data_IF_840920480833
#
_entry.id   IF_840920480833
#
_cell.length_a   1.000
_cell.length_b   1.000
_cell.length_c   1.000
_cell.angle_alpha   90.00
_cell.angle_beta   90.00
_cell.angle_gamma   90.00
#
_symmetry.space_group_name_H-M   'P 1'
#
loop_
_entity.id
_entity.type
_entity.pdbx_description
1 polymer ?
#
# COMPACT_ATOMS: atom_id res chain seq x y z
N UNK A 1 27.37 30.11 32.05
CA UNK A 1 25.78 29.72 32.31
C UNK A 1 25.21 28.70 31.34
N UNK A 2 25.18 27.25 31.86
CA UNK A 2 24.84 26.21 30.80
C UNK A 2 22.89 26.34 30.72
N UNK A 3 22.66 26.32 29.76
CA UNK A 3 21.46 26.95 29.40
C UNK A 3 21.08 25.57 28.61
N UNK A 4 19.97 24.34 29.76
CA UNK A 4 19.40 22.97 29.29
C UNK A 4 18.48 23.38 28.30
N UNK A 5 18.34 22.54 27.22
CA UNK A 5 16.86 22.90 26.36
C UNK A 5 16.45 21.40 27.05
N UNK A 6 15.10 21.40 27.24
CA UNK A 6 14.41 20.63 27.59
C UNK A 6 13.77 19.97 26.32
N UNK A 7 13.03 18.76 26.71
CA UNK A 7 12.30 17.70 25.42
C UNK A 7 11.67 18.68 24.63
N UNK A 8 11.37 18.26 23.44
CA UNK A 8 10.17 18.80 22.08
C UNK A 8 8.85 17.59 22.74
N UNK A 9 8.17 18.23 22.93
CA UNK A 9 6.48 17.41 23.24
C UNK A 9 5.93 17.50 21.55
N UNK A 10 5.49 16.20 21.47
CA UNK A 10 4.43 16.20 20.47
C UNK A 10 2.95 15.92 21.25
N UNK A 11 2.38 16.74 20.49
CA UNK A 11 1.01 16.90 20.98
C UNK A 11 -0.08 15.94 19.83
N UNK A 12 0.10 14.19 20.66
CA UNK A 12 -1.12 13.72 20.13
C UNK A 12 -1.95 13.65 20.87
N UNK A 13 -2.98 14.09 20.50
CA UNK A 13 -4.80 14.60 20.78
C UNK A 13 -5.36 13.36 20.43
N UNK A 14 -5.72 12.23 21.51
CA UNK A 14 -6.70 11.79 21.69
C UNK A 14 -7.19 11.35 23.41
N UNK A 15 -8.37 12.39 23.44
CA UNK A 15 -9.15 12.38 24.54
C UNK A 15 -10.04 11.10 25.09
N UNK A 16 -10.13 10.35 26.25
CA UNK A 16 -10.17 9.31 27.24
C UNK A 16 -11.85 9.95 27.13
N UNK A 17 -12.99 8.93 27.95
CA UNK A 17 -14.44 8.70 28.66
C UNK A 17 -15.43 7.98 27.93
N UNK A 18 -15.71 6.94 28.64
CA UNK A 18 -16.32 6.80 30.38
C UNK A 18 -17.09 5.47 29.84
N UNK A 19 -17.16 4.55 30.97
CA UNK A 19 -17.98 3.03 31.41
C UNK A 19 -19.11 3.15 30.82
N UNK A 20 -19.41 1.61 30.48
CA UNK A 20 -20.69 0.93 30.38
C UNK A 20 -20.49 -0.59 29.93
N UNK A 21 -20.79 -1.60 30.83
CA UNK A 21 -20.77 -2.78 30.66
C UNK A 21 -22.31 -3.60 30.45
N UNK A 22 -22.65 -3.92 29.10
CA UNK A 22 -23.93 -4.80 29.72
C UNK A 22 -23.91 -5.64 27.98
N UNK A 23 -23.19 -6.66 28.14
CA UNK A 23 -23.08 -7.93 27.11
C UNK A 23 -24.38 -8.43 26.08
N UNK A 24 -24.64 -8.60 25.18
CA UNK A 24 -24.54 -10.08 24.33
C UNK A 24 -24.95 -9.98 22.72
N UNK A 25 -24.13 -11.04 22.17
CA UNK A 25 -24.63 -11.19 21.09
C UNK A 25 -24.56 -10.46 19.62
N UNK A 26 -24.23 -11.72 18.67
CA UNK A 26 -24.45 -11.57 17.18
C UNK A 26 -23.08 -10.64 16.59
N UNK A 27 -22.37 -11.82 16.01
CA UNK A 27 -22.12 -11.93 14.83
C UNK A 27 -20.80 -11.34 14.02
N UNK A 28 -19.94 -11.89 12.84
CA UNK A 28 -19.31 -11.35 11.94
C UNK A 28 -17.92 -11.06 11.86
N UNK A 29 -16.96 -12.02 11.42
CA UNK A 29 -15.74 -11.94 11.07
C UNK A 29 -15.49 -10.34 10.71
N UNK A 30 -13.89 -10.07 11.32
CA UNK A 30 -13.31 -9.03 10.12
C UNK A 30 -13.45 -9.81 8.85
N UNK A 31 -14.52 -9.62 7.95
CA UNK A 31 -13.80 -9.88 6.53
C UNK A 31 -12.23 -8.87 5.71
N UNK A 32 -11.11 -9.28 6.19
CA UNK A 32 -10.66 -8.79 4.95
C UNK A 32 -10.95 -9.19 3.61
N UNK A 33 -11.22 -7.97 3.13
CA UNK A 33 -12.07 -7.94 1.79
C UNK A 33 -11.11 -8.43 0.89
N UNK A 34 -11.05 -9.60 -0.18
CA UNK A 34 -10.30 -10.95 -0.26
C UNK A 34 -11.06 -10.26 -1.82
N UNK A 35 -10.72 -8.97 -2.27
CA UNK A 35 -10.88 -8.91 -3.28
C UNK A 35 -10.69 -9.99 -4.77
N UNK A 36 -11.88 -10.72 -4.24
CA UNK A 36 -11.40 -12.03 -5.55
C UNK A 36 -10.72 -11.61 -7.27
N UNK A 37 -10.01 -10.96 -7.67
CA UNK A 37 -10.15 -10.49 -9.22
C UNK A 37 -8.73 -11.45 -9.45
N UNK A 38 -10.17 -12.08 -10.66
CA UNK A 38 -9.80 -13.04 -11.68
C UNK A 38 -8.16 -13.20 -12.11
N UNK A 39 -7.04 -13.75 -10.61
CA UNK A 39 -5.92 -14.28 -11.04
C UNK A 39 -5.87 -15.66 -9.71
N UNK A 40 -5.15 -16.61 -10.26
CA UNK A 40 -5.08 -17.44 -9.43
C UNK A 40 -3.78 -17.13 -8.16
N UNK A 41 -3.57 -15.89 -8.65
CA UNK A 41 -2.55 -15.25 -7.34
C UNK A 41 -3.41 -14.74 -6.39
N UNK A 42 -3.20 -15.27 -4.88
CA UNK A 42 -3.59 -14.57 -4.05
C UNK A 42 -3.03 -12.89 -4.14
N UNK A 43 -3.41 -11.95 -4.26
CA UNK A 43 -2.86 -10.14 -3.61
C UNK A 43 -3.20 -9.92 -2.26
N UNK A 44 -2.13 -9.91 -1.40
CA UNK A 44 -2.64 -9.11 -0.04
C UNK A 44 -2.15 -7.32 -0.26
N UNK A 45 -3.01 -6.77 -0.02
CA UNK A 45 -3.20 -5.17 -0.26
C UNK A 45 -2.80 -5.35 1.48
N UNK A 46 -1.57 -3.92 1.83
CA UNK A 46 -1.50 -3.67 3.25
C UNK A 46 -1.39 -2.06 3.28
N UNK A 47 -1.40 -1.31 2.19
CA UNK A 47 -1.67 -0.02 2.39
C UNK A 47 -2.38 0.20 0.77
N UNK A 48 -3.06 1.04 0.92
CA UNK A 48 -3.41 2.07 -0.33
C UNK A 48 -4.50 3.17 -0.10
N UNK A 49 -3.82 4.57 -1.09
CA UNK A 49 -4.60 5.29 -1.12
C UNK A 49 -4.35 6.13 -2.47
N UNK A 50 -5.55 5.17 -3.35
CA UNK A 50 -5.39 5.09 -4.82
C UNK A 50 -6.68 4.59 -5.03
N UNK A 51 -7.40 4.93 -6.26
CA UNK A 51 -9.46 4.81 -6.68
C UNK A 51 -9.03 3.15 -6.23
N UNK A 52 -10.15 2.66 -6.62
CA UNK A 52 -10.35 1.57 -6.95
C UNK A 52 -10.06 0.57 -8.43
N UNK A 53 -10.27 1.48 -9.11
CA UNK A 53 -10.03 0.99 -10.72
C UNK A 53 -8.30 1.33 -10.93
N UNK A 54 -7.82 2.56 -10.27
CA UNK A 54 -6.33 2.16 -9.92
C UNK A 54 -5.68 0.79 -9.57
N UNK A 55 -6.60 0.35 -8.16
CA UNK A 55 -5.81 -0.62 -7.18
C UNK A 55 -6.30 -1.78 -8.34
N UNK A 56 -7.56 -1.90 -9.19
CA UNK A 56 -7.56 -3.16 -10.21
C UNK A 56 -6.47 -3.04 -11.14
N UNK A 57 -6.74 -2.17 -11.48
CA UNK A 57 -5.16 -2.15 -12.83
C UNK A 57 -3.46 -2.34 -12.24
N UNK A 58 -2.81 -2.15 -10.76
CA UNK A 58 -2.09 -2.05 -10.31
C UNK A 58 -2.01 -3.94 -9.74
N UNK A 59 -3.18 -4.74 -9.97
CA UNK A 59 -3.01 -5.74 -9.17
C UNK A 59 -3.04 -6.60 -11.37
N UNK A 60 -3.29 -5.91 -12.09
CA UNK A 60 -3.75 -6.82 -13.20
C UNK A 60 -2.07 -6.12 -14.37
N UNK A 61 -1.51 -5.46 -14.20
CA UNK A 61 -0.41 -5.73 -14.35
C UNK A 61 0.65 -5.94 -14.09
N UNK A 62 1.11 -6.16 -12.31
CA UNK A 62 1.28 -6.93 -11.41
C UNK A 62 1.03 -8.59 -12.14
N UNK A 63 -0.36 -8.84 -12.17
CA UNK A 63 -0.08 -10.18 -12.78
C UNK A 63 -0.11 -11.04 -14.17
N UNK A 64 0.24 -9.63 -14.81
CA UNK A 64 0.66 -9.93 -16.11
C UNK A 64 2.01 -9.65 -16.34
N UNK A 65 2.80 -8.94 -15.79
CA UNK A 65 4.64 -9.00 -15.59
C UNK A 65 4.71 -10.32 -14.58
N UNK A 66 4.18 -10.51 -13.91
CA UNK A 66 4.83 -11.82 -12.98
C UNK A 66 4.61 -13.31 -13.89
N UNK A 67 3.81 -13.00 -15.46
CA UNK A 67 3.82 -13.92 -16.37
C UNK A 67 4.90 -14.21 -17.29
N UNK A 68 5.17 -12.73 -17.72
CA UNK A 68 5.93 -12.47 -18.59
C UNK A 68 7.62 -12.39 -17.60
N UNK A 69 7.82 -11.98 -16.90
CA UNK A 69 8.83 -11.67 -16.61
C UNK A 69 8.97 -12.20 -15.15
N UNK A 70 10.46 -13.00 -14.87
CA UNK A 70 11.23 -13.55 -13.42
C UNK A 70 11.95 -12.52 -12.61
N UNK A 71 12.09 -11.14 -13.75
CA UNK A 71 13.30 -10.35 -12.78
C UNK A 71 12.52 -9.46 -12.24
N UNK A 72 12.83 -9.02 -10.57
CA UNK A 72 12.08 -7.64 -9.86
C UNK A 72 12.70 -6.78 -10.99
N UNK A 73 13.17 -6.92 -11.12
CA UNK A 73 13.44 -4.92 -12.14
C UNK A 73 12.67 -4.84 -13.34
N UNK A 74 12.30 -6.04 -13.72
CA UNK A 74 11.61 -6.06 -15.40
C UNK A 74 10.29 -5.80 -15.04
N UNK A 75 9.57 -6.57 -13.78
CA UNK A 75 8.46 -6.71 -12.93
C UNK A 75 8.34 -5.29 -12.83
N UNK A 76 9.22 -4.30 -11.72
CA UNK A 76 8.69 -3.05 -11.62
C UNK A 76 9.11 -1.99 -12.65
N UNK A 77 9.59 -1.93 -13.54
CA UNK A 77 9.69 -1.62 -15.01
C UNK A 77 8.58 -1.48 -15.60
N UNK A 78 7.93 -2.88 -16.11
CA UNK A 78 6.60 -3.19 -16.81
C UNK A 78 5.24 -2.26 -15.66
N UNK A 79 5.17 -2.20 -14.57
CA UNK A 79 4.49 -1.75 -14.00
C UNK A 79 4.15 -0.35 -14.31
N UNK A 80 5.49 0.33 -13.63
CA UNK A 80 5.97 1.66 -13.77
C UNK A 80 5.36 2.00 -15.42
N UNK A 81 6.01 1.55 -16.19
CA UNK A 81 5.74 2.09 -17.60
C UNK A 81 4.08 2.16 -17.62
N UNK A 82 3.33 0.72 -17.39
CA UNK A 82 1.70 0.64 -17.51
C UNK A 82 1.27 1.97 -17.00
N UNK A 83 1.96 2.03 -15.36
CA UNK A 83 1.04 3.58 -14.77
C UNK A 83 1.41 4.84 -15.61
N UNK A 84 2.84 4.85 -16.14
CA UNK A 84 3.04 5.97 -16.25
C UNK A 84 2.53 6.42 -17.64
N UNK A 85 1.85 5.85 -18.82
CA UNK A 85 0.77 5.64 -19.84
C UNK A 85 -0.51 6.23 -19.46
N UNK A 86 -0.90 5.26 -19.05
CA UNK A 86 -2.09 4.89 -18.53
C UNK A 86 -2.88 6.46 -18.08
N UNK A 87 -2.25 7.22 -16.84
CA UNK A 87 -2.06 7.94 -15.94
C UNK A 87 -1.42 9.53 -15.90
N UNK A 88 -0.30 9.27 -16.93
CA UNK A 88 1.08 10.09 -16.80
C UNK A 88 1.72 10.68 -15.73
N UNK A 89 2.50 11.93 -15.94
CA UNK A 89 3.51 11.93 -14.82
C UNK A 89 4.38 10.95 -14.40
N UNK A 90 5.39 11.10 -13.40
CA UNK A 90 6.55 9.82 -13.28
C UNK A 90 5.93 9.47 -11.87
N UNK A 91 6.06 7.77 -12.52
CA UNK A 91 6.11 6.85 -11.25
C UNK A 91 6.71 6.50 -10.50
N UNK A 92 6.62 5.71 -9.86
CA UNK A 92 8.29 5.06 -8.73
C UNK A 92 7.82 3.62 -8.36
N UNK A 93 8.25 2.52 -8.61
CA UNK A 93 7.54 0.77 -8.78
C UNK A 93 8.97 0.52 -7.80
N UNK A 94 8.57 -0.28 -7.26
CA UNK A 94 10.04 -1.22 -6.11
C UNK A 94 9.03 -2.54 -6.14
N UNK A 95 10.28 -3.62 -6.37
CA UNK A 95 9.82 -4.60 -6.56
C UNK A 95 10.54 -5.54 -5.41
N UNK A 96 10.26 -6.70 -4.55
CA UNK A 96 10.98 -7.22 -3.71
C UNK A 96 10.72 -8.07 -2.94
N UNK A 97 11.49 -9.25 -2.30
CA UNK A 97 10.87 -10.03 -0.94
C UNK A 97 10.95 -9.24 0.25
N UNK A 98 12.50 -8.84 0.57
CA UNK A 98 12.54 -7.91 1.77
C UNK A 98 13.41 -6.66 1.32
N UNK A 99 12.51 -5.80 2.00
CA UNK A 99 12.81 -4.05 1.30
C UNK A 99 12.32 -3.23 2.26
N UNK A 100 12.82 -1.97 2.78
CA UNK A 100 12.48 -1.18 3.74
C UNK A 100 12.29 0.18 2.81
N UNK A 101 11.05 0.95 2.93
CA UNK A 101 10.82 2.21 2.05
C UNK A 101 10.13 3.12 3.04
N UNK A 102 10.94 4.29 2.75
CA UNK A 102 10.02 5.73 3.71
C UNK A 102 10.19 6.60 2.42
N UNK A 103 8.83 6.85 2.09
CA UNK A 103 8.74 8.01 1.05
C UNK A 103 7.49 8.63 0.93
N UNK A 104 8.18 10.32 1.01
CA UNK A 104 6.85 11.12 1.11
C UNK A 104 6.22 10.84 -0.63
N UNK A 105 5.34 11.08 -0.44
CA UNK A 105 4.55 10.56 -2.42
C UNK A 105 3.28 11.61 -2.20
N UNK A 106 3.03 12.21 -3.35
CA UNK A 106 1.49 12.71 -3.69
C UNK A 106 -0.03 12.22 -2.65
N UNK A 107 -0.70 12.44 -1.99
CA UNK A 107 -1.83 12.20 -1.56
C UNK A 107 -2.83 11.34 -2.76
N UNK A 108 -3.39 10.67 -2.94
CA UNK A 108 -3.77 9.65 -3.51
C UNK A 108 -3.28 9.02 -5.06
N UNK A 109 -1.97 8.58 -4.81
CA UNK A 109 -1.27 8.51 -5.54
C UNK A 109 -0.28 7.52 -5.31
N UNK A 110 -0.90 5.93 -3.99
CA UNK A 110 0.03 5.42 -3.52
C UNK A 110 -0.69 3.89 -3.48
N UNK A 111 0.05 2.72 -3.61
CA UNK A 111 -0.23 1.43 -3.26
C UNK A 111 0.72 0.44 -2.79
N UNK A 112 0.70 -0.33 -1.55
CA UNK A 112 1.42 -1.50 -1.45
C UNK A 112 1.10 -2.40 -0.81
N UNK A 113 1.20 -3.80 -1.84
CA UNK A 113 0.82 -5.08 -1.71
C UNK A 113 1.33 -5.77 -1.72
N UNK A 114 1.44 -7.41 -1.67
CA UNK A 114 1.58 -8.47 -1.82
C UNK A 114 1.53 -9.29 -2.84
N UNK A 115 1.85 -9.92 -3.80
CA UNK A 115 1.55 -10.81 -4.77
C UNK A 115 2.77 -11.95 -4.65
N UNK A 116 2.54 -13.54 -4.42
CA UNK A 116 3.09 -14.18 -4.80
C UNK A 116 4.78 -14.77 -3.94
N UNK A 117 4.54 -13.39 -2.47
CA UNK A 117 5.56 -13.38 -2.06
C UNK A 117 6.53 -12.17 -2.36
N UNK A 118 6.16 -11.69 -3.66
CA UNK A 118 6.85 -10.08 -3.61
C UNK A 118 5.86 -9.18 -3.39
N UNK A 119 6.74 -7.97 -2.22
CA UNK A 119 5.99 -7.09 -2.31
C UNK A 119 6.24 -5.83 -3.40
N UNK A 120 5.36 -4.89 -3.61
CA UNK A 120 5.05 -4.13 -4.60
C UNK A 120 4.74 -2.87 -4.21
N UNK A 121 5.27 -2.08 -4.33
CA UNK A 121 4.79 -0.93 -4.02
C UNK A 121 5.13 0.39 -5.18
N UNK A 122 4.30 0.80 -5.11
CA UNK A 122 3.79 1.92 -6.61
C UNK A 122 3.45 3.43 -6.09
N UNK A 123 4.29 4.29 -6.70
CA UNK A 123 3.72 5.66 -5.98
C UNK A 123 4.49 6.61 -6.85
N UNK A 124 3.52 7.98 -6.64
CA UNK A 124 3.93 9.25 -7.62
C UNK A 124 4.20 10.18 -6.69
N UNK A 125 5.62 10.85 -6.91
CA UNK A 125 6.15 12.28 -6.83
C UNK A 125 5.92 13.16 -7.23
N UNK A 126 5.43 13.94 -6.64
CA UNK A 126 4.94 15.33 -7.44
C UNK A 126 5.07 16.91 -6.13
#
# INVERSE_FOLDING_TARGET
MLGNVGPFQSTSGYEKTGSGQINKTKSMEAETKSTNFLTPRKAIIKNVDLSEDGQADALLFTAEALKNFQENKDIARYIKRGFEQKYGGIWHCVAGRDFGTHVTHEAFNFIYFCMNDIAIILYKCG
#
